data_IF_742759681813
#
_entry.id   IF_742759681813
#
_cell.length_a   1.000
_cell.length_b   1.000
_cell.length_c   1.000
_cell.angle_alpha   90.00
_cell.angle_beta   90.00
_cell.angle_gamma   90.00
#
_symmetry.space_group_name_H-M   'P 1'
#
loop_
_entity.id
_entity.type
_entity.pdbx_description
1 polymer ?
#
# COMPACT_ATOMS: atom_id res chain seq x y z
N UNK A 1 3.58 10.27 23.98
CA UNK A 1 4.02 9.96 23.16
C UNK A 1 4.45 8.51 22.51
N UNK A 2 4.06 7.23 22.77
CA UNK A 2 3.13 6.72 21.65
C UNK A 2 4.04 6.56 20.50
N UNK A 3 4.67 5.50 19.86
CA UNK A 3 5.02 4.73 18.89
C UNK A 3 4.03 4.39 17.82
N UNK A 4 4.41 4.00 16.65
CA UNK A 4 3.47 3.58 15.55
C UNK A 4 3.40 1.53 15.72
N UNK A 5 2.24 1.81 15.83
CA UNK A 5 1.88 0.06 16.03
C UNK A 5 0.78 0.12 14.82
N UNK A 6 1.07 -1.29 14.37
CA UNK A 6 -0.07 -1.82 13.22
C UNK A 6 -0.13 -3.14 13.24
N UNK A 7 -1.19 -3.86 13.22
CA UNK A 7 -1.41 -5.03 13.42
C UNK A 7 -1.59 -5.65 11.66
N UNK A 8 -0.28 -6.77 11.40
CA UNK A 8 -0.25 -7.54 10.17
C UNK A 8 -1.14 -8.11 9.91
N UNK A 9 -2.14 -8.22 8.77
CA UNK A 9 -2.45 -9.04 8.03
C UNK A 9 -2.40 -10.66 8.01
N UNK A 10 -3.30 -11.71 8.00
CA UNK A 10 -2.97 -13.31 7.91
C UNK A 10 -3.22 -13.15 9.30
N UNK A 11 -3.60 -12.99 10.49
CA UNK A 11 -3.72 -12.82 11.90
C UNK A 11 -2.62 -12.98 11.86
N UNK A 12 -1.01 -12.09 11.67
CA UNK A 12 0.14 -11.54 12.19
C UNK A 12 -0.48 -11.01 13.58
N UNK A 13 0.71 -11.03 13.88
CA UNK A 13 1.25 -9.86 15.17
C UNK A 13 0.71 -8.55 15.02
N UNK A 14 1.01 -8.04 16.19
CA UNK A 14 0.75 -6.65 16.26
C UNK A 14 2.28 -6.00 16.28
N UNK A 15 2.87 -5.16 14.98
CA UNK A 15 3.80 -4.71 15.22
C UNK A 15 4.34 -3.18 15.84
N UNK A 16 5.49 -2.85 16.39
CA UNK A 16 5.73 -1.86 16.88
C UNK A 16 6.63 -0.61 16.03
N UNK A 17 6.86 -0.11 15.44
CA UNK A 17 7.68 0.91 14.44
C UNK A 17 8.49 1.73 15.81
N UNK A 18 9.55 1.94 15.77
CA UNK A 18 9.97 3.19 17.02
C UNK A 18 9.75 4.60 16.26
N UNK A 19 9.43 5.41 16.98
CA UNK A 19 9.57 6.99 16.42
C UNK A 19 11.28 7.50 16.11
N UNK A 20 11.26 8.07 14.84
CA UNK A 20 12.00 8.60 14.32
C UNK A 20 13.16 7.47 13.75
N UNK A 21 12.21 6.60 13.29
CA UNK A 21 12.85 6.19 12.01
C UNK A 21 12.28 7.04 10.78
N UNK A 22 13.79 7.66 10.11
CA UNK A 22 13.62 8.12 8.77
C UNK A 22 13.11 7.25 7.53
N UNK A 23 11.75 7.20 7.28
CA UNK A 23 11.50 5.82 5.78
C UNK A 23 12.24 7.40 4.70
N UNK A 24 12.73 6.64 3.92
CA UNK A 24 13.47 7.05 2.77
C UNK A 24 12.81 6.96 1.43
N UNK A 25 11.38 5.81 1.52
CA UNK A 25 10.72 5.27 0.42
C UNK A 25 11.45 4.96 -0.97
N UNK A 26 13.06 4.54 -0.46
CA UNK A 26 13.68 4.19 -1.71
C UNK A 26 13.58 2.73 -2.85
N UNK A 27 13.11 2.20 -1.88
CA UNK A 27 12.02 0.78 -1.77
C UNK A 27 11.08 1.00 -3.48
N UNK A 28 10.53 2.03 -3.55
CA UNK A 28 9.88 2.18 -4.81
C UNK A 28 10.61 3.02 -6.19
N UNK A 29 10.00 2.29 -6.93
CA UNK A 29 10.83 2.91 -8.34
C UNK A 29 9.63 4.14 -8.72
N UNK A 30 10.76 5.35 -8.54
CA UNK A 30 10.10 6.69 -8.48
C UNK A 30 8.87 6.62 -10.21
N UNK A 31 9.03 5.81 -11.15
CA UNK A 31 7.45 6.20 -11.96
C UNK A 31 6.22 5.91 -11.15
N UNK A 32 6.62 5.26 -10.39
CA UNK A 32 5.43 4.31 -9.61
C UNK A 32 4.80 5.25 -8.40
N UNK A 33 5.15 6.51 -8.44
CA UNK A 33 4.94 7.34 -7.11
C UNK A 33 4.12 8.33 -7.64
N UNK A 34 3.93 8.61 -9.31
CA UNK A 34 2.47 9.20 -9.60
C UNK A 34 1.47 8.72 -9.77
N UNK A 35 1.45 6.71 -9.85
CA UNK A 35 0.17 6.07 -9.54
C UNK A 35 0.11 5.55 -8.43
N UNK A 36 0.72 5.47 -7.62
CA UNK A 36 0.54 4.61 -6.36
C UNK A 36 1.41 5.82 -5.51
N UNK A 37 0.57 6.96 -4.75
CA UNK A 37 1.11 7.82 -4.20
C UNK A 37 1.67 7.03 -2.99
N UNK A 38 3.25 7.88 -2.72
CA UNK A 38 3.88 7.05 -1.65
C UNK A 38 3.14 7.29 -0.24
N UNK A 39 2.79 8.31 0.00
CA UNK A 39 2.07 9.18 1.25
C UNK A 39 0.84 8.44 1.90
N UNK A 40 -0.28 7.75 0.71
CA UNK A 40 -1.08 6.99 0.89
C UNK A 40 -0.86 5.11 0.62
N UNK A 41 -1.29 4.85 -0.55
CA UNK A 41 -1.18 3.84 -0.77
C UNK A 41 -0.22 2.52 -0.50
N UNK A 42 1.15 2.79 -0.71
CA UNK A 42 2.32 2.45 -0.40
C UNK A 42 3.23 2.87 0.66
N UNK A 43 2.87 3.95 1.81
CA UNK A 43 3.23 4.25 3.28
C UNK A 43 3.35 3.21 3.86
N UNK A 44 1.87 2.10 4.55
CA UNK A 44 1.83 1.39 5.71
C UNK A 44 2.87 0.45 4.93
N UNK A 45 2.87 -0.49 3.87
CA UNK A 45 4.06 -1.13 3.39
C UNK A 45 5.54 -1.08 3.06
N UNK A 46 5.34 0.14 2.20
CA UNK A 46 6.56 0.68 2.18
C UNK A 46 7.54 1.00 3.73
N UNK A 47 6.70 1.87 4.78
CA UNK A 47 7.61 1.54 6.42
C UNK A 47 7.45 0.67 6.91
N UNK A 48 6.93 -0.64 6.53
CA UNK A 48 7.48 -1.79 6.94
C UNK A 48 8.36 -2.52 6.28
N UNK A 49 8.40 -2.30 5.39
CA UNK A 49 10.03 -2.90 4.43
C UNK A 49 10.93 -2.72 4.71
N UNK A 50 11.16 -1.45 4.67
CA UNK A 50 12.53 -0.42 4.86
C UNK A 50 12.58 -0.53 5.68
N UNK A 51 11.91 -0.80 7.00
CA UNK A 51 12.31 -1.21 8.35
C UNK A 51 12.73 -2.76 8.34
N UNK A 52 12.31 -3.16 7.91
CA UNK A 52 12.18 -5.00 8.14
C UNK A 52 13.50 -5.51 7.47
N UNK A 53 13.51 -4.69 6.22
CA UNK A 53 15.21 -5.05 5.41
C UNK A 53 16.34 -4.11 6.16
N UNK A 54 16.16 -3.34 6.43
CA UNK A 54 17.27 -2.24 7.11
C UNK A 54 17.87 -3.08 8.41
N UNK A 55 17.31 -3.80 9.34
CA UNK A 55 17.70 -4.66 10.88
C UNK A 55 16.99 -5.86 10.71
N UNK A 56 16.54 -6.22 9.90
CA UNK A 56 16.37 -7.93 9.52
C UNK A 56 15.30 -8.39 10.76
N UNK A 57 14.54 -7.61 10.92
CA UNK A 57 13.01 -8.31 12.09
C UNK A 57 12.12 -6.75 12.78
N UNK A 58 11.14 -7.03 13.03
CA UNK A 58 9.96 -6.37 13.21
C UNK A 58 10.36 -6.55 14.97
N UNK A 59 9.65 -5.19 15.38
CA UNK A 59 9.27 -5.23 16.92
C UNK A 59 7.72 -5.98 17.23
N UNK A 60 7.33 -7.27 17.40
CA UNK A 60 5.94 -7.43 17.88
C UNK A 60 5.89 -7.21 18.82
N UNK A 61 3.97 -7.20 19.87
CA UNK A 61 3.68 -7.75 20.80
C UNK A 61 3.12 -9.37 20.59
N UNK A 62 3.61 -9.79 21.61
CA UNK A 62 3.28 -11.10 21.98
C UNK A 62 1.84 -10.82 23.06
N UNK A 63 1.08 -12.37 23.44
CA UNK A 63 -0.08 -12.03 23.60
C UNK A 63 -0.08 -12.06 25.23
N UNK A 64 0.94 -12.33 25.77
CA UNK A 64 1.30 -11.80 27.07
C UNK A 64 1.60 -10.72 27.71
N UNK A 65 1.86 -9.75 26.53
CA UNK A 65 2.26 -8.04 26.04
C UNK A 65 3.39 -7.90 26.51
N UNK A 66 4.35 -8.74 26.63
CA UNK A 66 5.65 -9.14 25.89
C UNK A 66 6.25 -8.49 24.42
N UNK A 67 7.69 -7.97 24.30
CA UNK A 67 7.95 -7.58 22.95
C UNK A 67 8.92 -8.36 22.37
N UNK A 68 8.96 -9.55 20.90
CA UNK A 68 9.64 -10.12 20.69
C UNK A 68 9.97 -9.49 19.33
N UNK A 69 10.85 -9.53 18.30
CA UNK A 69 12.23 -9.93 17.13
C UNK A 69 10.65 -11.01 16.49
N UNK A 70 9.50 -10.50 15.77
CA UNK A 70 9.34 -11.35 14.83
C UNK A 70 10.27 -11.05 13.45
N UNK A 71 10.09 -12.39 12.51
CA UNK A 71 11.02 -12.02 11.27
C UNK A 71 12.32 -12.46 11.29
N UNK A 72 12.80 -12.23 12.42
CA UNK A 72 14.35 -12.16 13.10
C UNK A 72 15.02 -13.24 11.61
N UNK A 73 15.86 -13.05 11.16
CA UNK A 73 16.78 -13.37 10.24
C UNK A 73 16.62 -14.25 9.20
N UNK A 74 15.13 -13.52 9.00
CA UNK A 74 14.23 -14.05 7.29
C UNK A 74 14.59 -14.17 6.23
N UNK A 75 15.48 -12.61 5.94
CA UNK A 75 15.81 -11.93 5.02
C UNK A 75 14.67 -11.90 3.59
N UNK A 76 15.40 -11.17 2.84
CA UNK A 76 14.77 -10.15 1.31
C UNK A 76 13.26 -10.71 1.24
N UNK A 77 12.68 -12.22 0.72
CA UNK A 77 12.17 -12.62 0.27
C UNK A 77 10.61 -12.73 1.41
N UNK A 78 11.33 -12.41 2.98
CA UNK A 78 10.21 -12.70 3.96
C UNK A 78 9.50 -11.11 3.57
N UNK A 79 10.43 -9.79 3.86
CA UNK A 79 10.35 -9.00 4.11
C UNK A 79 9.21 -8.60 2.44
N UNK A 80 9.76 -8.71 1.37
CA UNK A 80 8.96 -8.66 0.30
C UNK A 80 7.34 -9.37 0.39
N UNK A 81 7.80 -10.47 0.63
CA UNK A 81 6.35 -11.01 1.71
C UNK A 81 5.20 -10.19 2.21
N UNK A 82 6.00 -9.83 3.35
CA UNK A 82 4.79 -8.85 3.80
C UNK A 82 4.44 -7.48 3.30
N UNK A 83 5.27 -6.74 2.73
CA UNK A 83 5.06 -5.72 1.52
C UNK A 83 4.00 -6.00 0.69
N UNK A 84 3.90 -7.37 0.01
CA UNK A 84 2.67 -7.27 -0.57
C UNK A 84 1.57 -7.58 0.25
N UNK A 85 1.41 -8.61 0.87
CA UNK A 85 0.12 -8.87 1.70
C UNK A 85 -0.46 -7.99 2.50
N UNK A 86 0.53 -7.24 3.24
CA UNK A 86 0.36 -5.60 3.72
C UNK A 86 -0.32 -4.38 2.51
N UNK A 87 0.27 -4.59 1.32
CA UNK A 87 -0.15 -4.02 0.24
C UNK A 87 -1.51 -4.42 -0.10
N UNK A 88 -2.08 -5.52 -0.43
CA UNK A 88 -3.53 -5.70 -0.72
C UNK A 88 -4.14 -5.67 0.51
N UNK A 89 -3.87 -5.72 2.09
CA UNK A 89 -4.57 -5.08 2.80
C UNK A 89 -5.16 -3.78 2.93
N UNK A 90 -4.11 -3.34 2.81
CA UNK A 90 -4.21 -1.63 3.01
C UNK A 90 -5.28 -1.18 1.77
N UNK A 91 -4.82 -2.34 0.60
CA UNK A 91 -5.07 -0.95 -0.68
C UNK A 91 -5.94 -1.82 -1.89
N UNK A 92 -6.62 -3.03 -1.25
CA UNK A 92 -7.04 -4.02 -2.47
C UNK A 92 -8.24 -2.99 -2.93
N UNK A 93 -8.96 -2.30 -2.32
CA UNK A 93 -9.95 -1.57 -3.08
C UNK A 93 -9.28 -0.56 -3.82
N UNK A 94 -8.54 0.46 -3.40
CA UNK A 94 -7.87 1.20 -4.00
C UNK A 94 -6.87 1.58 -4.81
N UNK A 95 -5.90 0.41 -5.26
CA UNK A 95 -5.15 0.11 -6.75
C UNK A 95 -6.41 -0.23 -7.68
N UNK A 96 -7.64 -1.04 -7.29
CA UNK A 96 -8.53 -0.98 -8.64
C UNK A 96 -8.94 -0.51 -9.13
N UNK A 97 -9.54 0.65 -7.62
CA UNK A 97 -9.98 2.23 -8.41
C UNK A 97 -9.21 2.64 -8.76
N UNK A 98 -7.79 2.92 -8.76
CA UNK A 98 -6.96 3.43 -9.68
C UNK A 98 -6.42 3.46 -10.73
N UNK A 99 -6.33 1.52 -10.98
CA UNK A 99 -6.00 1.16 -12.14
C UNK A 99 -7.83 1.44 -12.96
N UNK A 100 -8.53 1.46 -12.72
CA UNK A 100 -9.87 1.96 -13.38
C UNK A 100 -9.92 2.94 -13.46
N UNK A 101 -9.78 3.93 -12.88
CA UNK A 101 -9.82 5.34 -13.35
C UNK A 101 -8.59 5.38 -14.09
N UNK A 102 -7.34 5.22 -14.18
CA UNK A 102 -6.36 5.59 -15.27
C UNK A 102 -6.41 4.47 -16.70
N UNK A 103 -7.47 3.25 -16.53
CA UNK A 103 -7.65 2.81 -17.69
C UNK A 103 -8.60 3.62 -18.27
N UNK A 104 -9.62 3.96 -17.46
CA UNK A 104 -11.03 5.09 -17.92
C UNK A 104 -10.14 6.75 -18.89
N UNK A 105 -9.04 7.22 -17.80
CA UNK A 105 -8.75 8.30 -18.16
C UNK A 105 -7.63 8.45 -19.48
N UNK A 106 -7.26 6.99 -19.36
CA UNK A 106 -6.54 6.45 -21.51
C UNK A 106 -7.84 6.60 -22.22
N UNK A 107 -8.78 5.57 -22.23
CA UNK A 107 -10.09 5.28 -23.18
C UNK A 107 -10.34 6.35 -23.66
N UNK A 108 -10.44 7.36 -22.45
CA UNK A 108 -11.13 8.86 -22.87
C UNK A 108 -9.93 9.86 -23.46
N UNK A 109 -8.70 9.68 -23.31
CA UNK A 109 -7.44 10.21 -24.57
C UNK A 109 -7.73 9.65 -25.32
N UNK A 110 -7.80 8.46 -26.00
CA UNK A 110 -7.31 7.50 -27.07
C UNK A 110 -8.89 7.24 -27.85
N UNK A 111 -10.04 7.98 -27.45
CA UNK A 111 -11.73 8.27 -27.92
C UNK A 111 -12.44 6.77 -27.91
N UNK A 112 -11.75 5.90 -27.16
CA UNK A 112 -12.39 4.26 -26.80
C UNK A 112 -13.10 4.84 -26.03
N UNK A 113 -13.47 5.84 -24.96
CA UNK A 113 -15.01 6.10 -24.57
C UNK A 113 -15.87 5.95 -24.74
N UNK A 114 -16.91 5.63 -25.21
CA UNK A 114 -18.21 5.91 -25.80
C UNK A 114 -18.58 6.87 -24.75
N UNK A 115 -19.13 8.23 -25.57
CA UNK A 115 -19.98 9.06 -25.24
C UNK A 115 -21.26 9.04 -24.65
N UNK A 116 -21.85 9.38 -23.56
CA UNK A 116 -23.57 9.01 -23.57
C UNK A 116 -23.92 9.52 -24.58
N UNK A 117 -24.80 8.85 -25.12
CA UNK A 117 -25.87 9.65 -26.18
C UNK A 117 -27.07 10.37 -25.72
N UNK A 118 -26.28 11.47 -25.45
CA UNK A 118 -27.24 12.57 -25.20
C UNK A 118 -29.14 12.13 -26.17
N UNK A 119 -29.64 11.60 -25.89
CA UNK A 119 -31.07 12.01 -26.16
C UNK A 119 -31.60 13.22 -26.65
N UNK A 120 -31.50 13.73 -28.30
CA UNK A 120 -31.78 15.13 -28.45
C UNK A 120 -33.72 14.72 -27.64
N UNK A 121 -33.92 15.98 -27.29
CA UNK A 121 -35.87 16.11 -27.16
C UNK A 121 -36.45 16.54 -28.49
N UNK A 122 -36.90 15.32 -29.29
CA UNK A 122 -37.63 16.03 -30.41
C UNK A 122 -37.97 16.82 -30.50
N UNK A 123 -38.29 17.70 -31.24
CA UNK A 123 -39.12 18.98 -31.62
C UNK A 123 -40.12 18.08 -32.21
N UNK A 124 -41.39 17.96 -31.73
CA UNK A 124 -42.43 17.51 -32.71
C UNK A 124 -43.38 19.04 -33.23
N UNK A 125 -43.42 19.51 -34.22
CA UNK A 125 -44.73 20.09 -34.67
C UNK A 125 -46.49 19.25 -34.97
#
# INVERSE_FOLDING_TARGET
MENWEYSLPNSGPRIIIPRGFLFDGASIPRPLWGVLSPIGLLLIPGLIHDFGYRYDYLWAWEADGTIYKYGKGQGQHFWDTIFKDVGKAVNGMAVIDTLGWATLTVARMVGLAQQPQTKHPGTHP
#
